data_IF_513051549093
#
_entry.id   IF_513051549093
#
_cell.length_a   1.000
_cell.length_b   1.000
_cell.length_c   1.000
_cell.angle_alpha   90.00
_cell.angle_beta   90.00
_cell.angle_gamma   90.00
#
_symmetry.space_group_name_H-M   'P 1'
#
loop_
_entity.id
_entity.type
_entity.pdbx_description
1 polymer ?
#
# COMPACT_ATOMS: atom_id res chain seq x y z
N UNK A 1 -0.74 -17.37 20.60
CA UNK A 1 -0.46 -17.15 19.55
C UNK A 1 0.02 -18.20 18.36
N UNK A 2 -0.16 -18.24 17.35
CA UNK A 2 0.47 -19.56 16.61
C UNK A 2 2.39 -19.10 16.61
N UNK A 3 2.49 -20.61 16.44
CA UNK A 3 3.96 -20.53 16.05
C UNK A 3 4.43 -20.01 15.01
N UNK A 4 5.67 -19.10 14.88
CA UNK A 4 5.88 -18.62 12.97
C UNK A 4 6.73 -20.15 12.63
N UNK A 5 6.35 -19.98 11.43
CA UNK A 5 6.57 -21.62 10.73
C UNK A 5 8.28 -21.22 10.30
N UNK A 6 8.30 -22.15 9.76
CA UNK A 6 9.94 -22.27 9.89
C UNK A 6 10.23 -21.71 8.59
N UNK A 7 11.90 -21.52 8.61
CA UNK A 7 12.15 -20.23 7.77
C UNK A 7 12.27 -20.89 5.98
N UNK A 8 11.92 -22.12 5.70
CA UNK A 8 12.04 -22.97 4.56
C UNK A 8 10.35 -23.02 4.02
N UNK A 9 9.29 -23.03 5.02
CA UNK A 9 7.79 -23.04 4.96
C UNK A 9 7.04 -21.89 4.36
N UNK A 10 6.13 -22.14 3.26
CA UNK A 10 5.06 -21.04 2.85
C UNK A 10 4.67 -19.80 3.72
N UNK A 11 4.47 -18.97 3.63
CA UNK A 11 3.95 -18.09 4.75
C UNK A 11 1.72 -18.85 5.05
N UNK A 12 1.63 -18.84 6.18
CA UNK A 12 0.57 -19.30 6.63
C UNK A 12 -0.57 -18.30 6.21
N UNK A 13 -1.69 -18.59 4.95
CA UNK A 13 -2.26 -17.57 4.87
C UNK A 13 -3.87 -18.26 4.85
N UNK A 14 -4.90 -16.84 5.14
CA UNK A 14 -6.48 -17.26 5.04
C UNK A 14 -6.77 -16.67 3.66
N UNK A 15 -7.38 -17.93 3.41
CA UNK A 15 -7.94 -17.65 2.37
C UNK A 15 -9.44 -17.15 2.23
N UNK A 16 -9.51 -15.93 1.04
CA UNK A 16 -11.16 -15.24 1.49
C UNK A 16 -11.30 -15.42 0.01
N UNK A 17 -12.43 -15.80 -0.35
CA UNK A 17 -13.03 -16.08 -1.60
C UNK A 17 -14.67 -15.16 -1.61
N UNK A 18 -14.87 -15.21 -3.21
CA UNK A 18 -16.01 -14.27 -3.72
C UNK A 18 -15.65 -14.58 -5.25
N UNK A 19 -16.36 -15.10 -6.26
CA UNK A 19 -17.22 -14.96 -7.30
C UNK A 19 -16.43 -14.01 -7.94
N UNK A 20 -15.46 -14.20 -9.01
CA UNK A 20 -14.38 -12.61 -9.38
C UNK A 20 -13.24 -12.29 -8.36
N UNK A 21 -12.90 -12.86 -7.06
CA UNK A 21 -11.40 -12.87 -6.56
C UNK A 21 -11.51 -13.68 -5.79
N UNK A 22 -9.91 -14.06 -5.34
CA UNK A 22 -9.48 -14.29 -4.49
C UNK A 22 -8.64 -14.33 -3.78
N UNK A 23 -8.40 -14.03 -2.40
CA UNK A 23 -7.55 -12.97 -1.40
C UNK A 23 -6.85 -14.13 -0.71
N UNK A 24 -5.87 -13.98 -0.27
CA UNK A 24 -4.45 -14.94 0.89
C UNK A 24 -4.12 -13.54 1.69
N UNK A 25 -4.36 -13.56 2.94
CA UNK A 25 -4.50 -12.83 3.87
C UNK A 25 -3.13 -13.46 4.68
N UNK A 26 -1.85 -12.98 5.00
CA UNK A 26 -1.31 -13.50 6.19
C UNK A 26 -1.15 -12.96 7.20
N UNK A 27 -1.34 -13.54 8.68
CA UNK A 27 -1.40 -12.73 10.06
C UNK A 27 -0.07 -12.09 10.37
N UNK A 28 0.88 -12.32 9.44
CA UNK A 28 1.94 -12.06 9.51
C UNK A 28 2.37 -10.37 8.96
N UNK A 29 2.09 -9.14 9.27
CA UNK A 29 1.96 -7.97 8.97
C UNK A 29 0.60 -7.66 8.69
N UNK A 30 -0.15 -8.47 8.95
CA UNK A 30 -1.52 -8.52 8.09
C UNK A 30 -1.57 -8.39 6.52
N UNK A 31 -0.90 -9.11 6.29
CA UNK A 31 -0.02 -8.49 4.83
C UNK A 31 -1.13 -9.82 3.29
N UNK A 32 -1.55 -8.75 2.85
CA UNK A 32 -2.11 -9.36 1.50
C UNK A 32 -1.31 -10.30 0.80
N UNK A 33 -1.30 -11.14 0.78
CA UNK A 33 -0.10 -12.37 -0.16
C UNK A 33 -0.54 -12.32 -1.48
N UNK A 34 -1.51 -12.87 -1.59
CA UNK A 34 -2.11 -13.15 -3.41
C UNK A 34 -3.45 -12.69 -3.36
N UNK A 35 -3.76 -11.71 -4.48
CA UNK A 35 -4.64 -11.43 -5.01
C UNK A 35 -4.87 -12.05 -6.57
N UNK A 36 -5.83 -13.06 -6.47
CA UNK A 36 -6.37 -13.48 -7.72
C UNK A 36 -7.55 -12.90 -8.75
N UNK A 37 -7.33 -12.51 -9.20
CA UNK A 37 -8.46 -12.00 -10.35
C UNK A 37 -8.49 -12.58 -11.75
N UNK A 38 -9.55 -12.51 -12.58
CA UNK A 38 -9.77 -13.11 -13.81
C UNK A 38 -9.29 -11.68 -14.79
N UNK A 39 -8.57 -12.17 -16.01
CA UNK A 39 -8.53 -11.08 -17.25
C UNK A 39 -9.80 -10.76 -17.85
N UNK A 40 -9.31 -10.41 -19.38
CA UNK A 40 -10.71 -10.53 -20.30
C UNK A 40 -10.96 -11.27 -20.65
N UNK A 41 -10.47 -12.40 -20.91
CA UNK A 41 -10.52 -13.91 -21.50
C UNK A 41 -11.09 -15.12 -20.40
N UNK A 42 -11.16 -14.53 -19.08
CA UNK A 42 -11.05 -15.21 -17.86
C UNK A 42 -10.19 -15.91 -17.26
N UNK A 43 -9.14 -15.78 -17.60
CA UNK A 43 -7.80 -16.68 -17.01
C UNK A 43 -7.53 -15.54 -15.79
N UNK A 44 -7.15 -16.32 -15.14
CA UNK A 44 -7.04 -15.70 -13.13
C UNK A 44 -5.55 -16.17 -13.02
N UNK A 45 -4.80 -14.97 -12.56
CA UNK A 45 -3.80 -14.53 -12.12
C UNK A 45 -3.49 -13.88 -10.93
N UNK A 46 -2.16 -13.54 -10.32
CA UNK A 46 -2.24 -13.32 -9.48
C UNK A 46 -1.51 -11.63 -9.32
N UNK A 47 -2.02 -10.89 -9.28
CA UNK A 47 -1.98 -9.29 -9.55
C UNK A 47 -1.17 -8.37 -8.61
N UNK A 48 -0.68 -9.10 -7.17
CA UNK A 48 0.16 -8.95 -6.24
C UNK A 48 1.47 -8.85 -6.13
N UNK A 49 2.62 -7.88 -6.02
CA UNK A 49 3.88 -8.66 -5.96
C UNK A 49 3.98 -9.14 -4.43
N UNK A 50 5.17 -10.45 -4.17
CA UNK A 50 5.35 -10.87 -2.98
C UNK A 50 6.19 -11.85 -3.19
N UNK A 51 6.59 -12.42 -2.10
CA UNK A 51 7.35 -13.78 -2.13
C UNK A 51 6.73 -15.26 -1.43
N UNK A 52 7.20 -16.36 -1.74
CA UNK A 52 6.16 -17.88 -2.06
C UNK A 52 7.21 -18.06 -0.22
N UNK A 53 8.22 -17.69 0.37
CA UNK A 53 8.23 -18.42 1.70
C UNK A 53 8.01 -16.79 2.94
N UNK A 54 8.11 -17.80 4.05
CA UNK A 54 8.24 -16.71 5.16
C UNK A 54 9.53 -15.85 5.61
N UNK A 55 9.99 -16.60 5.29
CA UNK A 55 11.84 -16.08 5.72
C UNK A 55 12.03 -14.51 4.44
N UNK A 56 11.72 -14.62 3.75
CA UNK A 56 11.87 -13.58 2.90
C UNK A 56 10.60 -12.10 2.99
N UNK A 57 9.80 -12.59 3.78
CA UNK A 57 9.08 -11.52 4.42
C UNK A 57 9.48 -11.49 5.92
N UNK A 58 10.32 -11.73 6.76
CA UNK A 58 11.25 -11.78 7.49
C UNK A 58 12.46 -11.15 7.87
N UNK A 59 13.32 -11.75 6.76
CA UNK A 59 14.57 -11.86 6.89
C UNK A 59 15.29 -10.42 6.08
N UNK A 60 14.50 -9.60 5.13
CA UNK A 60 15.38 -8.55 4.43
C UNK A 60 15.92 -7.49 5.12
N UNK A 61 16.68 -6.78 4.75
CA UNK A 61 17.25 -5.60 5.42
C UNK A 61 16.55 -4.31 4.54
N UNK A 62 16.76 -4.80 2.98
CA UNK A 62 15.71 -4.24 1.91
C UNK A 62 14.55 -4.61 2.24
N UNK A 63 13.37 -4.05 2.78
CA UNK A 63 11.74 -4.27 2.52
C UNK A 63 11.05 -3.60 1.61
N UNK A 64 10.51 -4.47 1.25
CA UNK A 64 9.50 -3.70 -0.12
C UNK A 64 8.17 -3.41 0.71
N UNK A 65 8.51 -3.79 1.65
CA UNK A 65 6.95 -3.99 2.78
C UNK A 65 5.36 -4.30 1.82
N UNK A 66 6.22 -5.57 0.76
CA UNK A 66 4.62 -6.65 -0.05
C UNK A 66 3.70 -6.67 0.38
N UNK A 67 2.56 -6.12 0.31
CA UNK A 67 1.39 -6.25 0.68
C UNK A 67 1.04 -6.06 2.07
N UNK A 68 1.40 -5.77 3.07
CA UNK A 68 1.89 -5.62 4.59
C UNK A 68 0.99 -4.35 5.00
N UNK A 69 0.37 -4.47 6.51
CA UNK A 69 0.03 -2.83 6.85
C UNK A 69 1.19 -2.47 7.26
N UNK A 70 1.53 -0.88 7.22
CA UNK A 70 2.92 -0.11 7.56
C UNK A 70 2.12 0.57 8.18
N UNK A 71 2.74 1.05 9.73
CA UNK A 71 2.23 1.89 10.78
C UNK A 71 3.78 1.43 11.68
N UNK A 72 2.75 2.15 13.18
CA UNK A 72 2.26 2.85 13.36
C UNK A 72 1.98 4.09 12.49
N UNK A 73 3.02 5.07 11.62
CA UNK A 73 2.93 6.29 10.93
C UNK A 73 3.57 5.42 9.54
N UNK A 74 2.36 5.23 8.75
CA UNK A 74 2.50 5.27 6.93
C UNK A 74 3.90 6.49 6.30
N UNK A 75 4.42 6.18 5.38
CA UNK A 75 5.29 7.12 4.52
C UNK A 75 6.64 7.17 5.61
N UNK A 76 7.22 8.77 5.57
CA UNK A 76 7.89 9.35 6.61
C UNK A 76 7.91 10.52 7.67
N UNK A 77 8.45 10.37 8.69
CA UNK A 77 8.34 11.37 9.52
C UNK A 77 9.65 12.09 9.82
N UNK A 78 10.00 13.52 9.56
CA UNK A 78 11.08 13.79 9.35
C UNK A 78 11.95 13.83 10.25
N UNK A 79 13.44 13.81 10.18
CA UNK A 79 14.00 13.78 11.34
C UNK A 79 13.91 12.57 12.57
N UNK A 80 12.85 11.80 12.35
CA UNK A 80 12.57 10.39 13.19
C UNK A 80 12.18 11.38 14.31
N UNK A 81 11.15 12.25 14.47
CA UNK A 81 11.29 13.16 15.33
C UNK A 81 9.72 14.24 15.36
N UNK A 82 9.03 14.06 16.40
CA UNK A 82 7.63 14.89 16.10
C UNK A 82 7.53 16.33 17.69
N UNK A 83 7.02 16.99 17.94
CA UNK A 83 6.19 17.35 18.66
C UNK A 83 4.51 17.49 19.16
N UNK A 84 4.18 17.35 20.09
CA UNK A 84 2.77 17.31 20.42
C UNK A 84 2.69 18.21 21.48
N UNK A 85 1.59 19.01 21.54
CA UNK A 85 0.81 19.73 22.90
C UNK A 85 0.24 18.99 23.32
N UNK A 86 0.15 18.95 24.97
CA UNK A 86 -0.94 18.10 25.43
C UNK A 86 -2.07 18.62 25.91
N UNK A 87 -3.02 17.89 26.66
CA UNK A 87 -4.36 18.90 27.01
C UNK A 87 -3.76 20.21 28.29
N UNK A 88 -2.57 20.14 28.61
CA UNK A 88 -2.16 21.50 29.51
C UNK A 88 -1.86 22.76 28.55
N UNK A 89 -1.54 22.17 27.69
CA UNK A 89 -0.69 23.52 26.15
C UNK A 89 0.55 23.13 26.87
N UNK A 90 1.19 22.08 27.08
CA UNK A 90 2.75 21.68 27.05
C UNK A 90 3.28 21.28 25.82
N UNK A 91 3.98 21.73 25.48
CA UNK A 91 4.93 20.93 23.89
C UNK A 91 5.94 19.78 24.56
N UNK A 92 5.65 18.74 24.21
CA UNK A 92 6.27 17.52 24.15
C UNK A 92 7.16 16.63 23.10
N UNK A 93 8.44 16.76 22.96
CA UNK A 93 9.12 16.35 21.51
C UNK A 93 9.53 15.23 21.89
N UNK A 94 9.41 14.11 21.10
CA UNK A 94 9.79 12.51 21.11
C UNK A 94 10.98 12.69 20.10
N UNK A 95 12.27 12.24 20.21
CA UNK A 95 13.05 12.35 19.33
C UNK A 95 13.48 10.64 19.24
N UNK A 96 12.71 10.07 19.74
CA UNK A 96 13.49 8.59 20.22
C UNK A 96 12.49 7.70 19.55
N UNK A 97 12.31 7.97 17.69
CA UNK A 97 11.86 7.30 16.77
C UNK A 97 13.14 6.83 16.21
N UNK A 98 13.24 5.60 15.66
CA UNK A 98 13.96 4.58 14.48
C UNK A 98 14.12 5.28 13.54
N UNK A 99 15.26 6.01 13.10
CA UNK A 99 15.87 6.38 11.61
C UNK A 99 15.95 4.98 11.25
N UNK A 100 15.39 4.75 9.86
CA UNK A 100 15.37 3.39 9.41
C UNK A 100 15.48 3.72 7.77
N UNK A 101 15.91 4.94 7.42
CA UNK A 101 15.20 5.59 6.11
C UNK A 101 15.84 7.16 5.98
N UNK A 102 17.41 7.12 6.23
CA UNK A 102 18.32 7.96 6.11
C UNK A 102 18.06 8.70 7.75
N UNK A 103 18.07 10.32 7.94
CA UNK A 103 17.38 10.79 8.71
C UNK A 103 16.35 10.80 9.53
N UNK A 104 15.46 9.92 8.64
CA UNK A 104 13.59 9.87 8.93
C UNK A 104 12.81 8.58 9.46
N UNK A 105 12.10 8.59 10.05
CA UNK A 105 11.53 7.17 10.37
C UNK A 105 10.47 6.85 9.29
N UNK A 106 10.52 6.01 8.47
CA UNK A 106 9.96 5.56 7.15
C UNK A 106 9.11 4.11 7.66
N UNK A 107 7.67 4.29 7.99
CA UNK A 107 6.43 3.50 7.90
C UNK A 107 6.78 2.49 8.95
N UNK A 108 6.80 3.26 10.44
CA UNK A 108 6.83 3.30 12.11
C UNK A 108 7.83 3.02 12.37
N UNK A 109 9.47 2.57 12.30
CA UNK A 109 10.54 2.16 11.74
C UNK A 109 11.07 0.99 11.56
N UNK A 110 12.40 0.94 12.39
CA UNK A 110 13.06 -0.76 12.25
C UNK A 110 12.12 -1.61 12.58
N UNK A 111 11.52 -1.74 13.17
CA UNK A 111 10.38 -3.19 13.07
C UNK A 111 9.04 -2.43 13.17
N UNK A 112 8.85 -1.96 12.27
CA UNK A 112 6.96 -1.58 11.98
C UNK A 112 6.01 -2.40 12.06
N UNK A 113 4.70 -2.21 11.59
CA UNK A 113 3.57 -3.40 11.97
C UNK A 113 3.66 -4.80 10.41
N UNK A 114 4.51 -4.31 9.87
CA UNK A 114 4.76 -5.49 8.74
C UNK A 114 5.42 -6.19 9.04
N UNK A 115 6.12 -6.33 10.72
CA UNK A 115 6.83 -7.54 10.91
C UNK A 115 6.52 -8.12 12.40
N UNK A 116 4.83 -8.20 12.54
CA UNK A 116 4.94 -8.75 13.53
C UNK A 116 3.53 -9.66 12.98
N UNK A 117 3.49 -10.81 14.08
CA UNK A 117 2.33 -11.71 13.53
C UNK A 117 1.05 -11.25 14.60
N UNK A 118 -0.24 -10.79 13.58
CA UNK A 118 -1.23 -10.37 14.20
C UNK A 118 -2.11 -11.31 14.66
N UNK A 119 -3.11 -10.90 15.15
CA UNK A 119 -4.01 -12.18 16.18
C UNK A 119 -5.27 -11.96 15.25
N UNK A 120 -5.77 -13.34 14.62
CA UNK A 120 -6.73 -13.63 14.36
C UNK A 120 -8.19 -13.43 14.99
N UNK A 121 -8.41 -11.82 14.95
CA UNK A 121 -9.97 -11.78 16.05
C UNK A 121 -11.06 -12.86 15.67
N UNK A 122 -11.42 -12.89 14.47
CA UNK A 122 -12.54 -13.42 13.88
C UNK A 122 -12.38 -13.76 12.24
N UNK A 123 -13.18 -14.83 12.04
CA UNK A 123 -13.34 -15.14 10.28
C UNK A 123 -14.74 -15.19 10.21
N UNK A 124 -15.47 -14.37 9.37
CA UNK A 124 -16.78 -15.02 8.62
C UNK A 124 -17.07 -16.67 8.39
N UNK A 125 -17.98 -17.22 8.26
CA UNK A 125 -18.35 -18.32 8.66
C UNK A 125 -18.51 -19.05 6.58
N UNK A 126 -19.12 -17.96 6.02
CA UNK A 126 -18.36 -17.63 4.53
C UNK A 126 -17.16 -17.46 3.74
N UNK A 127 -16.51 -17.47 4.54
CA UNK A 127 -14.92 -17.16 3.95
C UNK A 127 -14.71 -16.22 3.46
N UNK A 128 -15.57 -15.13 3.58
CA UNK A 128 -15.38 -13.65 2.89
C UNK A 128 -14.57 -12.52 3.44
N UNK A 129 -14.52 -12.57 5.10
CA UNK A 129 -14.18 -11.83 6.00
C UNK A 129 -12.82 -12.60 6.96
N UNK A 130 -11.99 -11.61 7.33
CA UNK A 130 -11.08 -11.78 8.11
C UNK A 130 -10.60 -10.83 9.08
N UNK A 131 -10.71 -10.48 10.55
CA UNK A 131 -10.28 -9.64 11.06
C UNK A 131 -8.93 -9.82 11.83
N UNK A 132 -8.37 -9.00 11.63
CA UNK A 132 -6.53 -9.12 12.50
C UNK A 132 -6.36 -8.25 13.56
N UNK A 133 -5.76 -8.28 14.80
CA UNK A 133 -6.29 -7.05 15.82
C UNK A 133 -4.15 -7.37 16.14
N UNK A 134 -3.79 -6.03 17.05
CA UNK A 134 -2.26 -6.27 17.43
C UNK A 134 -2.66 -4.49 18.38
N UNK A 135 -1.81 -4.99 19.43
CA UNK A 135 -1.51 -3.95 20.31
C UNK A 135 0.03 -3.52 20.01
N UNK A 136 0.15 -2.59 19.65
CA UNK A 136 1.48 -1.58 20.11
C UNK A 136 1.69 -1.34 20.99
N UNK A 137 2.70 -1.53 21.59
CA UNK A 137 3.06 -1.05 23.33
C UNK A 137 3.32 0.10 23.39
N UNK A 138 3.60 0.93 24.87
CA UNK A 138 4.06 2.40 24.86
C UNK A 138 5.48 1.96 24.49
N UNK A 139 6.00 3.37 23.70
CA UNK A 139 7.51 3.12 23.22
C UNK A 139 7.66 2.15 22.02
N UNK A 140 7.20 1.61 21.79
CA UNK A 140 7.60 0.67 20.54
C UNK A 140 8.07 1.70 19.40
N UNK A 141 8.95 1.30 18.96
CA UNK A 141 10.18 1.86 17.52
C UNK A 141 9.96 3.79 18.07
N UNK A 142 9.55 3.97 19.60
CA UNK A 142 9.72 5.26 19.60
C UNK A 142 8.69 6.14 20.31
N UNK A 143 7.30 5.62 19.53
CA UNK A 143 6.05 6.43 19.46
C UNK A 143 5.55 5.93 21.11
N UNK A 144 4.82 7.48 21.52
CA UNK A 144 4.29 7.35 22.64
C UNK A 144 2.85 6.33 22.99
N UNK A 145 2.63 6.05 24.34
CA UNK A 145 1.34 5.51 24.55
C UNK A 145 1.25 3.68 23.79
N UNK A 146 -0.01 3.22 24.81
CA UNK A 146 -0.65 1.97 23.65
C UNK A 146 -1.49 1.96 22.63
N UNK A 147 -0.89 1.45 21.56
CA UNK A 147 -2.17 1.44 20.30
C UNK A 147 -2.48 -0.04 19.92
N UNK A 148 -3.87 0.11 20.30
CA UNK A 148 -4.77 -0.91 19.80
C UNK A 148 -5.43 -0.92 18.65
N UNK A 149 -4.68 -1.59 17.35
CA UNK A 149 -5.22 -1.64 15.92
C UNK A 149 -5.97 -3.15 15.61
N UNK A 150 -7.02 -2.79 14.49
CA UNK A 150 -7.74 -3.83 13.81
C UNK A 150 -7.48 -3.40 12.41
N UNK A 151 -7.41 -4.50 11.79
CA UNK A 151 -7.64 -4.77 10.14
C UNK A 151 -8.75 -5.63 9.86
N UNK A 152 -9.45 -5.29 8.97
CA UNK A 152 -10.78 -6.52 8.64
C UNK A 152 -10.76 -6.25 7.31
N UNK A 153 -10.66 -7.43 6.65
CA UNK A 153 -10.67 -7.51 5.04
C UNK A 153 -11.77 -8.25 5.00
N UNK A 154 -12.73 -7.63 3.76
CA UNK A 154 -13.86 -7.87 3.53
C UNK A 154 -13.84 -8.41 2.09
N UNK A 155 -14.61 -9.45 1.57
CA UNK A 155 -14.59 -9.67 0.10
C UNK A 155 -16.15 -9.06 -0.68
N UNK A 156 -16.49 -8.78 -1.29
CA UNK A 156 -18.07 -8.58 -1.90
C UNK A 156 -17.93 -8.86 -3.75
N UNK A 157 -18.90 -9.32 -3.95
CA UNK A 157 -19.01 -9.94 -5.57
C UNK A 157 -19.79 -8.24 -6.11
N UNK A 158 -18.95 -7.78 -7.02
CA UNK A 158 -19.74 -6.91 -7.79
C UNK A 158 -21.32 -7.18 -8.49
N UNK A 159 -22.44 -7.00 -7.91
CA UNK A 159 -23.55 -6.95 -8.54
C UNK A 159 -23.68 -5.86 -10.18
N UNK A 160 -23.12 -5.12 -10.44
CA UNK A 160 -23.21 -4.32 -11.49
C UNK A 160 -22.52 -4.85 -12.60
N UNK A 161 -23.25 -5.05 -13.17
CA UNK A 161 -23.28 -5.44 -15.08
C UNK A 161 -23.07 -6.83 -14.95
N UNK A 162 -21.17 -7.42 -15.53
CA UNK A 162 -20.93 -8.05 -16.02
C UNK A 162 -20.55 -9.46 -14.67
N UNK A 163 -20.89 -9.39 -14.24
CA UNK A 163 -20.47 -10.38 -13.14
C UNK A 163 -19.12 -10.90 -13.14
N UNK A 164 -18.41 -10.64 -13.32
CA UNK A 164 -16.62 -10.39 -13.43
C UNK A 164 -15.78 -9.69 -12.67
N UNK A 165 -16.41 -9.27 -11.25
CA UNK A 165 -15.80 -8.03 -10.79
C UNK A 165 -16.09 -8.63 -9.11
N UNK A 166 -15.05 -7.96 -8.65
CA UNK A 166 -15.22 -8.14 -6.70
C UNK A 166 -14.50 -6.85 -6.33
N UNK A 167 -14.66 -6.00 -4.77
CA UNK A 167 -14.52 -5.57 -4.54
C UNK A 167 -13.74 -6.06 -2.78
N UNK A 168 -12.20 -5.77 -2.82
CA UNK A 168 -11.57 -6.21 -1.53
C UNK A 168 -12.19 -4.72 -0.77
N UNK A 169 -12.89 -4.86 0.56
CA UNK A 169 -12.57 -3.56 1.36
C UNK A 169 -11.98 -4.02 2.24
N UNK A 170 -11.00 -2.58 2.90
CA UNK A 170 -9.99 -2.70 4.45
C UNK A 170 -10.22 -1.52 5.07
N UNK A 171 -10.42 -2.39 5.98
CA UNK A 171 -10.85 -1.15 7.18
C UNK A 171 -9.83 -1.55 8.15
N UNK A 172 -9.32 -0.43 8.63
CA UNK A 172 -8.51 -0.05 9.65
C UNK A 172 -8.38 0.79 10.71
N UNK A 173 -9.09 -0.22 11.93
CA UNK A 173 -9.17 1.12 12.90
C UNK A 173 -8.20 1.41 14.16
N UNK A 174 -7.94 2.52 14.26
CA UNK A 174 -7.15 2.14 15.78
C UNK A 174 -7.56 3.05 17.05
N UNK A 175 -7.09 2.86 18.55
CA UNK A 175 -7.48 3.68 19.77
C UNK A 175 -5.95 4.00 20.17
N UNK A 176 -5.80 4.92 21.09
CA UNK A 176 -4.45 5.07 22.06
C UNK A 176 -4.96 5.49 22.98
N UNK A 177 -4.15 5.16 24.30
CA UNK A 177 -4.41 6.02 25.41
C UNK A 177 -3.46 7.00 25.87
N UNK A 178 -2.54 7.51 25.00
CA UNK A 178 -2.06 8.87 25.21
C UNK A 178 -2.11 9.59 23.17
N UNK A 179 -2.08 10.49 23.23
CA UNK A 179 -2.22 11.31 21.97
C UNK A 179 -0.61 11.24 21.50
N UNK A 180 -0.80 10.43 20.07
CA UNK A 180 -0.23 9.87 19.12
C UNK A 180 -0.39 9.89 17.30
N UNK A 181 0.27 10.45 16.70
CA UNK A 181 0.24 10.44 15.42
C UNK A 181 -0.19 8.66 15.07
N UNK A 182 -0.84 8.66 14.00
CA UNK A 182 -1.52 7.11 13.76
C UNK A 182 -1.86 7.50 11.86
N UNK A 183 -1.36 6.75 11.04
CA UNK A 183 -1.25 6.95 9.73
C UNK A 183 -0.85 5.55 9.19
N UNK A 184 -1.61 4.78 8.96
CA UNK A 184 -1.65 3.24 8.80
C UNK A 184 -2.13 3.68 7.26
N UNK A 185 -1.32 2.38 6.43
CA UNK A 185 -1.24 2.13 4.81
C UNK A 185 -1.13 0.61 4.86
N UNK A 186 -2.27 0.56 3.38
CA UNK A 186 -1.75 -0.87 3.12
C UNK A 186 -0.91 -0.78 1.66
N UNK A 187 0.02 -1.56 1.80
CA UNK A 187 1.24 -1.18 0.70
C UNK A 187 1.81 -2.57 -0.04
N UNK A 188 0.46 -2.88 -0.86
CA UNK A 188 0.23 -3.74 -1.90
C UNK A 188 0.77 -3.37 -2.95
N UNK A 189 1.96 -3.79 -3.66
CA UNK A 189 2.13 -3.53 -5.15
C UNK A 189 1.46 -4.52 -6.11
N UNK A 190 1.00 -3.47 -7.40
CA UNK A 190 0.03 -3.97 -8.01
C UNK A 190 0.86 -4.30 -9.14
N UNK A 191 0.46 -5.82 -10.54
CA UNK A 191 0.81 -5.38 -11.41
C UNK A 191 -0.27 -6.29 -12.10
N UNK A 192 -1.15 -5.68 -12.97
CA UNK A 192 -2.56 -6.24 -13.39
C UNK A 192 -2.57 -6.95 -14.17
N UNK A 193 -1.02 -6.86 -15.44
CA UNK A 193 -0.57 -8.12 -16.15
C UNK A 193 -0.51 -9.29 -15.51
N UNK A 194 -0.34 -9.73 -14.04
CA UNK A 194 -0.43 -10.81 -13.54
C UNK A 194 0.94 -11.19 -13.57
N UNK A 195 1.04 -12.31 -12.91
CA UNK A 195 2.42 -13.04 -13.35
C UNK A 195 2.79 -13.96 -13.92
N UNK A 196 2.07 -14.47 -14.63
CA UNK A 196 2.03 -15.08 -16.00
C UNK A 196 1.96 -14.72 -16.98
N UNK A 197 1.07 -12.97 -16.83
CA UNK A 197 1.08 -12.42 -18.05
C UNK A 197 2.23 -11.41 -18.20
N UNK A 198 3.37 -10.81 -17.32
CA UNK A 198 4.49 -10.07 -17.34
C UNK A 198 4.97 -10.32 -16.47
N UNK A 199 4.70 -10.51 -14.89
CA UNK A 199 5.64 -10.16 -14.21
C UNK A 199 6.50 -11.57 -14.02
N UNK A 200 7.95 -11.40 -14.12
CA UNK A 200 8.73 -12.35 -13.50
C UNK A 200 9.72 -13.08 -15.34
N UNK A 201 10.54 -12.93 -15.11
CA UNK A 201 11.49 -13.22 -15.43
C UNK A 201 13.00 -13.92 -16.32
N UNK A 202 13.69 -13.91 -16.07
CA UNK A 202 15.06 -14.58 -16.71
C UNK A 202 15.25 -15.68 -15.57
N UNK A 203 14.31 -16.48 -15.17
CA UNK A 203 14.06 -17.97 -14.45
C UNK A 203 14.38 -18.78 -15.55
N UNK A 204 15.69 -19.08 -15.86
CA UNK A 204 15.78 -20.24 -16.85
C UNK A 204 14.57 -21.08 -16.60
N UNK A 205 13.97 -20.66 -18.03
CA UNK A 205 13.36 -21.79 -19.00
C UNK A 205 13.14 -23.12 -18.21
N UNK A 206 11.53 -23.06 -17.91
CA UNK A 206 11.45 -24.58 -17.61
C UNK A 206 11.18 -24.89 -19.21
N UNK A 207 11.76 -26.16 -19.62
CA UNK A 207 12.17 -26.90 -20.85
C UNK A 207 10.53 -27.64 -21.05
N UNK A 208 9.63 -26.89 -21.77
CA UNK A 208 8.58 -27.17 -22.57
C UNK A 208 7.83 -25.68 -22.22
N UNK A 209 7.86 -24.93 -24.08
CA UNK A 209 7.15 -24.28 -24.51
C UNK A 209 6.53 -23.35 -23.91
N UNK A 210 7.19 -22.50 -23.94
CA UNK A 210 6.45 -20.79 -23.09
C UNK A 210 6.92 -19.69 -24.11
N UNK A 211 6.26 -18.82 -24.81
CA UNK A 211 6.93 -18.03 -24.95
C UNK A 211 8.19 -17.19 -24.97
N UNK A 212 8.94 -17.23 -25.46
CA UNK A 212 10.18 -16.76 -25.28
C UNK A 212 9.98 -15.56 -26.32
N UNK A 213 10.41 -14.27 -25.70
CA UNK A 213 10.50 -13.02 -26.27
C UNK A 213 8.97 -12.12 -26.09
N UNK A 214 7.95 -12.17 -25.31
CA UNK A 214 7.48 -11.78 -24.45
C UNK A 214 7.70 -10.48 -23.13
N UNK A 215 7.66 -8.99 -24.29
CA UNK A 215 8.27 -8.05 -23.52
C UNK A 215 7.57 -7.95 -21.69
N UNK A 216 8.31 -8.04 -20.75
CA UNK A 216 8.07 -7.81 -19.68
C UNK A 216 7.14 -6.30 -19.09
N UNK A 217 5.64 -6.54 -18.76
CA UNK A 217 4.78 -5.48 -18.11
C UNK A 217 5.15 -4.74 -17.14
N UNK A 218 5.35 -3.41 -16.71
CA UNK A 218 5.90 -2.45 -15.79
C UNK A 218 4.91 -1.90 -15.60
N UNK A 219 4.76 -1.46 -13.88
CA UNK A 219 4.09 0.08 -13.51
C UNK A 219 3.81 0.26 -14.92
N UNK A 220 4.96 1.41 -15.25
CA UNK A 220 4.96 2.32 -16.46
C UNK A 220 4.15 2.04 -17.86
N UNK A 221 3.72 0.74 -18.42
CA UNK A 221 2.78 0.19 -18.86
C UNK A 221 0.97 0.23 -18.81
N UNK A 222 1.10 0.01 -17.43
CA UNK A 222 -0.33 1.02 -16.51
C UNK A 222 -0.80 2.36 -16.77
N UNK A 223 -2.11 2.18 -17.21
CA UNK A 223 -2.80 3.83 -17.17
C UNK A 223 -3.15 3.86 -16.08
N UNK A 224 -3.08 4.79 -15.84
CA UNK A 224 -3.18 5.58 -14.62
C UNK A 224 -4.38 6.91 -14.35
N UNK A 225 -5.44 7.17 -13.43
CA UNK A 225 -6.29 8.05 -13.20
C UNK A 225 -6.24 8.31 -12.04
N UNK A 226 -6.03 9.57 -10.92
CA UNK A 226 -5.98 10.12 -9.82
C UNK A 226 -7.07 11.42 -10.06
N UNK A 227 -7.72 11.33 -8.93
CA UNK A 227 -9.02 12.39 -8.48
C UNK A 227 -7.86 13.58 -7.49
N UNK A 228 -6.89 13.65 -7.97
CA UNK A 228 -6.28 14.97 -7.59
C UNK A 228 -6.04 16.23 -8.75
N UNK A 229 -5.95 17.59 -7.55
CA UNK A 229 -5.34 18.80 -8.53
C UNK A 229 -3.93 19.08 -8.17
N UNK A 230 -3.69 18.76 -6.62
CA UNK A 230 -2.37 18.97 -6.78
C UNK A 230 -1.74 17.32 -6.31
N UNK A 231 -0.42 17.93 -5.71
CA UNK A 231 0.60 16.88 -5.09
C UNK A 231 1.25 17.31 -4.01
N UNK A 232 1.60 16.81 -3.24
CA UNK A 232 3.01 17.19 -2.04
C UNK A 232 4.52 17.16 -2.81
N UNK A 233 5.03 18.72 -3.12
CA UNK A 233 6.36 18.02 -3.62
C UNK A 233 7.33 17.89 -2.32
N UNK A 234 8.28 17.17 -2.66
CA UNK A 234 9.57 16.50 -1.76
C UNK A 234 11.04 17.29 -1.65
N UNK A 235 11.60 17.26 -0.57
CA UNK A 235 12.91 17.40 -0.59
C UNK A 235 13.79 16.48 -0.90
N UNK A 236 15.05 16.37 -1.07
CA UNK A 236 16.13 15.11 -1.30
C UNK A 236 15.72 13.81 -0.38
N UNK A 237 15.14 14.26 0.74
CA UNK A 237 15.29 12.92 1.73
C UNK A 237 13.75 12.33 1.70
N UNK A 238 12.81 12.66 0.14
CA UNK A 238 11.82 12.47 0.06
C UNK A 238 10.77 13.09 1.11
N UNK A 239 10.79 14.05 1.99
CA UNK A 239 10.45 14.83 2.91
C UNK A 239 8.91 15.40 2.36
N UNK A 240 7.86 15.79 2.20
CA UNK A 240 7.48 17.18 2.09
C UNK A 240 7.43 18.00 2.40
N UNK A 241 7.76 19.35 1.47
CA UNK A 241 7.94 20.89 1.86
C UNK A 241 6.81 21.50 2.68
N UNK A 242 5.64 20.81 2.80
CA UNK A 242 4.79 21.47 3.26
C UNK A 242 4.12 22.33 2.12
N UNK A 243 3.91 22.21 0.91
CA UNK A 243 3.72 23.04 -0.73
C UNK A 243 2.64 21.96 -1.13
N UNK A 244 1.19 22.76 -1.67
CA UNK A 244 0.52 21.47 -2.73
C UNK A 244 0.69 22.37 -4.01
N UNK A 245 1.55 21.65 -4.56
CA UNK A 245 1.60 22.14 -6.24
C UNK A 245 0.52 21.30 -7.19
N UNK A 246 -0.10 22.48 -8.36
CA UNK A 246 -0.77 21.94 -9.21
C UNK A 246 0.05 20.45 -9.91
N UNK A 247 -1.23 19.79 -10.41
CA UNK A 247 -0.44 18.95 -11.05
C UNK A 247 -0.37 19.49 -12.67
N UNK A 248 -1.63 20.28 -12.72
CA UNK A 248 -1.78 20.42 -14.25
C UNK A 248 -0.17 20.51 -15.19
N UNK A 249 -0.83 20.47 -16.17
CA UNK A 249 0.82 20.76 -16.99
C UNK A 249 1.77 20.29 -16.59
N UNK A 250 2.35 19.49 -15.25
CA UNK A 250 3.25 18.73 -15.02
C UNK A 250 3.32 17.14 -15.28
N UNK A 251 4.42 16.16 -15.36
CA UNK A 251 4.66 15.12 -14.80
C UNK A 251 3.63 13.88 -13.78
N UNK A 252 2.99 14.74 -13.28
CA UNK A 252 2.18 14.55 -12.28
C UNK A 252 0.54 14.55 -12.20
N UNK A 253 0.49 15.13 -14.08
CA UNK A 253 -1.61 15.21 -14.40
C UNK A 253 -1.61 13.98 -14.89
N UNK A 254 -2.04 13.45 -13.80
CA UNK A 254 -3.06 11.91 -13.92
C UNK A 254 -4.90 12.54 -14.01
N UNK A 255 -5.18 13.68 -13.77
CA UNK A 255 -6.63 14.08 -13.76
C UNK A 255 -7.64 13.24 -15.02
N UNK A 256 -7.16 12.84 -16.02
CA UNK A 256 -7.22 11.94 -16.65
C UNK A 256 -6.72 10.59 -17.17
N UNK A 257 -6.95 8.95 -17.74
CA UNK A 257 -6.61 8.51 -17.64
C UNK A 257 -5.00 8.57 -18.53
N UNK A 258 -3.96 7.87 -18.19
CA UNK A 258 -2.91 8.07 -19.01
C UNK A 258 -1.65 7.07 -18.79
N UNK A 259 -1.18 6.41 -19.18
CA UNK A 259 0.09 5.78 -19.43
C UNK A 259 1.08 6.31 -19.07
N UNK A 260 1.30 5.60 -17.59
CA UNK A 260 2.43 5.82 -16.80
C UNK A 260 3.48 6.46 -17.06
N UNK A 261 4.29 5.41 -17.84
CA UNK A 261 5.56 5.64 -18.67
C UNK A 261 5.96 6.90 -19.68
N UNK A 262 4.65 7.46 -19.93
CA UNK A 262 4.47 8.71 -20.78
C UNK A 262 4.63 9.92 -19.98
N UNK A 263 4.61 10.09 -18.64
CA UNK A 263 4.57 10.88 -17.78
C UNK A 263 6.08 10.86 -16.63
N UNK A 264 7.17 10.86 -17.25
CA UNK A 264 8.16 10.76 -16.16
C UNK A 264 8.43 12.12 -15.39
N UNK A 265 8.56 12.17 -13.64
CA UNK A 265 8.91 13.28 -13.35
C UNK A 265 10.50 13.24 -13.74
N UNK A 266 10.83 14.71 -13.59
CA UNK A 266 12.23 14.72 -13.47
C UNK A 266 13.01 13.85 -12.30
N UNK A 267 14.20 13.92 -12.53
CA UNK A 267 14.91 13.39 -11.44
C UNK A 267 14.54 13.55 -10.03
N UNK A 268 14.43 13.22 -9.14
CA UNK A 268 14.40 13.64 -7.89
C UNK A 268 15.46 13.34 -6.45
N UNK A 269 16.31 11.98 -7.28
CA UNK A 269 17.84 11.66 -6.07
C UNK A 269 18.29 10.80 -7.20
N UNK A 270 19.77 11.00 -7.21
CA UNK A 270 20.73 10.18 -7.94
C UNK A 270 20.35 9.79 -8.91
N UNK A 271 21.28 9.81 -9.42
CA UNK A 271 21.42 9.73 -11.62
C UNK A 271 20.71 8.45 -12.18
N UNK A 272 19.81 7.65 -11.36
CA UNK A 272 18.52 6.98 -11.87
C UNK A 272 17.06 6.68 -11.23
N UNK A 273 16.31 7.53 -10.97
CA UNK A 273 15.24 7.15 -10.88
C UNK A 273 13.98 8.03 -11.84
N UNK A 274 13.79 7.37 -12.93
CA UNK A 274 12.36 7.87 -13.71
C UNK A 274 11.52 6.81 -13.14
N UNK A 275 10.97 7.58 -12.16
CA UNK A 275 9.66 7.32 -11.54
C UNK A 275 8.62 7.83 -10.11
N UNK A 276 7.47 7.07 -10.02
CA UNK A 276 6.78 8.19 -9.15
C UNK A 276 6.92 8.20 -7.90
N UNK A 277 7.19 8.61 -6.83
CA UNK A 277 7.29 7.99 -5.12
C UNK A 277 6.66 9.72 -4.44
N UNK A 278 4.87 9.82 -5.10
CA UNK A 278 4.94 11.11 -4.56
C UNK A 278 3.40 11.21 -4.05
N UNK A 279 2.83 11.94 -2.85
CA UNK A 279 1.33 11.74 -2.72
C UNK A 279 0.61 12.96 -3.04
N UNK A 280 -0.68 12.32 -3.57
CA UNK A 280 -1.55 13.03 -4.33
C UNK A 280 -2.74 13.56 -3.15
N UNK A 281 -2.98 14.93 -3.41
CA UNK A 281 -4.36 15.52 -2.47
C UNK A 281 -5.14 15.36 -3.21
N UNK A 282 -6.30 14.33 -2.68
CA UNK A 282 -7.54 14.12 -2.77
C UNK A 282 -8.68 15.51 -2.93
N UNK A 283 -9.05 15.58 -4.39
CA UNK A 283 -10.27 16.78 -4.18
C UNK A 283 -11.29 16.58 -3.26
N UNK A 284 -12.11 15.06 -2.99
CA UNK A 284 -13.28 14.64 -2.27
C UNK A 284 -13.09 14.78 -1.09
N UNK A 285 -11.89 14.73 0.02
CA UNK A 285 -11.36 15.05 1.17
C UNK A 285 -12.05 15.71 1.98
N UNK A 286 -13.07 15.54 2.71
CA UNK A 286 -13.21 16.90 3.74
C UNK A 286 -13.26 16.46 5.10
N UNK A 287 -12.64 17.56 5.75
CA UNK A 287 -11.80 16.92 7.05
C UNK A 287 -13.10 17.11 8.14
N UNK A 288 -14.42 17.60 7.92
CA UNK A 288 -15.85 18.12 8.60
C UNK A 288 -16.75 16.85 8.02
N UNK A 289 -17.08 16.30 7.14
CA UNK A 289 -17.99 15.71 6.42
C UNK A 289 -17.42 14.37 6.59
N UNK A 290 -18.51 13.90 7.42
CA UNK A 290 -18.35 12.24 6.91
C UNK A 290 -17.27 11.03 6.59
N UNK A 291 -16.42 11.26 7.57
CA UNK A 291 -15.09 10.68 7.90
C UNK A 291 -15.29 9.13 8.06
N UNK A 292 -16.39 8.82 7.21
CA UNK A 292 -17.07 6.61 6.74
C UNK A 292 -17.04 6.88 5.12
N UNK A 293 -17.47 7.98 4.59
CA UNK A 293 -17.68 7.34 3.28
C UNK A 293 -16.63 7.36 2.47
N UNK A 294 -16.47 6.32 1.91
CA UNK A 294 -14.83 5.90 0.44
C UNK A 294 -15.41 6.87 -0.69
N UNK A 295 -15.02 7.41 -1.25
CA UNK A 295 -14.48 7.87 -3.00
C UNK A 295 -13.66 7.56 -3.64
N UNK A 296 -14.11 7.56 -4.34
CA UNK A 296 -13.25 7.24 -6.11
C UNK A 296 -11.66 8.16 -6.26
N UNK A 297 -10.69 7.65 -5.83
CA UNK A 297 -9.27 8.56 -5.44
C UNK A 297 -8.74 8.22 -6.91
N UNK A 298 -8.46 6.60 -7.11
CA UNK A 298 -7.77 6.30 -8.13
C UNK A 298 -8.03 5.66 -9.05
N UNK A 299 -7.37 4.94 -10.61
CA UNK A 299 -7.97 4.10 -10.96
C UNK A 299 -6.67 3.84 -12.20
N UNK A 300 -6.86 2.26 -12.30
CA UNK A 300 -5.54 1.61 -13.15
C UNK A 300 -6.32 1.12 -14.20
N UNK A 301 -5.69 0.98 -15.13
CA UNK A 301 -5.73 0.05 -16.51
C UNK A 301 -4.63 -1.05 -16.83
N UNK A 302 -4.90 -1.91 -17.12
CA UNK A 302 -3.81 -2.65 -17.75
C UNK A 302 -4.57 -3.39 -19.43
N UNK A 303 -3.90 -2.66 -20.31
CA UNK A 303 -4.44 -3.15 -21.92
C UNK A 303 -4.19 -4.89 -22.33
N UNK A 304 -3.53 -5.34 -21.99
CA UNK A 304 -3.16 -6.63 -22.45
C UNK A 304 -4.05 -7.59 -21.76
N UNK A 305 -4.31 -7.50 -20.46
CA UNK A 305 -5.06 -8.51 -19.85
C UNK A 305 -6.43 -7.86 -19.53
N UNK A 306 -6.63 -6.69 -20.08
CA UNK A 306 -7.92 -5.81 -20.00
C UNK A 306 -8.56 -5.86 -18.48
N UNK A 307 -7.46 -5.54 -17.21
CA UNK A 307 -8.05 -5.52 -15.79
C UNK A 307 -8.06 -4.28 -15.58
N UNK A 308 -8.67 -3.91 -14.69
CA UNK A 308 -9.25 -2.39 -13.89
C UNK A 308 -8.51 -2.64 -12.23
N UNK A 309 -8.39 -1.42 -11.86
CA UNK A 309 -8.63 -1.62 -10.50
C UNK A 309 -8.79 -0.09 -10.17
N UNK A 310 -10.17 -0.04 -9.44
CA UNK A 310 -10.43 1.27 -8.72
C UNK A 310 -10.09 0.99 -7.52
N UNK A 311 -9.49 2.89 -6.74
CA UNK A 311 -9.37 2.25 -5.57
C UNK A 311 -10.12 3.49 -4.88
N UNK A 312 -10.86 2.97 -4.05
CA UNK A 312 -11.54 4.07 -3.00
C UNK A 312 -10.79 4.37 -1.71
N UNK A 313 -11.19 5.49 -1.00
CA UNK A 313 -10.37 5.62 -0.01
C UNK A 313 -11.31 7.16 0.91
N UNK A 314 -11.10 7.13 2.45
CA UNK A 314 -11.84 8.23 3.01
C UNK A 314 -10.91 8.88 3.49
N UNK A 315 -9.23 8.96 2.89
CA UNK A 315 -7.79 9.35 3.40
C UNK A 315 -7.90 10.51 2.74
N UNK A 316 -7.10 11.74 2.89
CA UNK A 316 -6.59 12.97 2.09
C UNK A 316 -5.91 12.92 1.32
N UNK A 317 -5.15 11.50 0.98
CA UNK A 317 -4.01 11.71 0.24
C UNK A 317 -3.78 10.05 -0.28
N UNK A 318 -3.24 9.99 -1.56
CA UNK A 318 -3.18 8.58 -2.04
C UNK A 318 -1.42 8.50 -2.44
N UNK A 319 -0.34 8.09 -1.82
CA UNK A 319 1.06 7.72 -2.51
C UNK A 319 0.70 6.71 -3.55
N UNK A 320 0.79 7.73 -4.73
CA UNK A 320 1.78 6.65 -5.97
C UNK A 320 3.28 6.47 -5.87
N UNK A 321 3.42 5.28 -6.03
CA UNK A 321 4.67 4.36 -6.07
C UNK A 321 4.74 3.79 -6.93
N UNK A 322 6.01 3.78 -8.17
CA UNK A 322 6.45 2.46 -8.93
C UNK A 322 7.23 1.80 -9.13
N UNK A 323 7.87 1.70 -7.51
CA UNK A 323 8.82 0.18 -7.19
C UNK A 323 10.23 1.26 -7.56
N UNK A 324 10.80 1.98 -7.70
CA UNK A 324 11.61 2.87 -8.00
C UNK A 324 12.77 1.57 -7.48
N UNK A 325 12.55 1.51 -6.36
CA UNK A 325 13.81 0.76 -5.42
C UNK A 325 13.48 -0.38 -5.78
N UNK A 326 12.75 -1.56 -6.79
CA UNK A 326 12.48 -3.08 -6.61
C UNK A 326 13.77 -3.27 -7.71
N UNK A 327 14.61 -4.16 -7.09
CA UNK A 327 15.66 -4.43 -8.63
C UNK A 327 17.05 -5.15 -7.93
N UNK A 328 17.80 -5.16 -9.00
CA UNK A 328 19.59 -5.62 -8.25
C UNK A 328 19.72 -7.04 -8.00
N UNK A 329 18.67 -7.56 -8.16
CA UNK A 329 18.68 -9.24 -7.82
C UNK A 329 18.70 -9.25 -6.49
N UNK A 330 18.07 -8.36 -5.51
CA UNK A 330 17.98 -8.46 -4.26
C UNK A 330 15.90 -9.50 -3.99
N UNK A 331 15.36 -8.90 -4.83
CA UNK A 331 13.90 -9.40 -4.74
C UNK A 331 13.59 -11.18 -5.44
N UNK A 332 13.86 -12.08 -5.51
CA UNK A 332 13.25 -12.96 -5.55
C UNK A 332 12.50 -13.66 -5.21
N UNK A 333 11.00 -13.18 -6.34
CA UNK A 333 9.47 -13.11 -5.58
C UNK A 333 8.91 -15.18 -5.92
N UNK A 334 7.48 -14.62 -6.16
CA UNK A 334 6.98 -15.75 -6.25
C UNK A 334 6.96 -16.48 -7.43
N UNK A 335 7.14 -17.76 -7.32
CA UNK A 335 7.39 -18.94 -8.20
C UNK A 335 8.68 -18.23 -9.30
N UNK A 336 10.04 -18.00 -8.40
CA UNK A 336 10.60 -18.01 -8.51
C UNK A 336 11.42 -16.71 -9.67
N UNK A 337 10.35 -15.80 -9.96
CA UNK A 337 10.08 -14.21 -10.52
C UNK A 337 11.64 -13.36 -9.77
N UNK A 338 11.79 -12.58 -10.81
CA UNK A 338 12.86 -11.63 -10.34
C UNK A 338 12.10 -10.28 -10.57
N UNK A 339 12.03 -9.57 -9.56
CA UNK A 339 11.30 -8.29 -9.52
C UNK A 339 12.56 -7.41 -9.52
N UNK A 340 12.11 -6.55 -10.93
CA UNK A 340 13.28 -5.37 -11.28
C UNK A 340 12.77 -4.69 -10.89
N UNK A 341 13.31 -3.27 -10.99
CA UNK A 341 12.63 -1.73 -11.00
C UNK A 341 11.35 -1.50 -11.78
N UNK A 342 10.04 -0.94 -11.19
CA UNK A 342 8.87 -0.79 -11.92
C UNK A 342 8.35 -2.04 -11.81
N UNK A 343 8.68 -3.00 -11.33
CA UNK A 343 7.67 -4.38 -11.84
C UNK A 343 6.65 -4.56 -11.34
N UNK A 344 6.30 -3.10 -10.36
CA UNK A 344 4.98 -3.40 -9.78
C UNK A 344 4.45 -1.83 -9.39
N UNK A 345 2.79 -1.41 -9.22
CA UNK A 345 2.78 0.32 -8.21
C UNK A 345 2.38 0.06 -7.19
N UNK A 346 2.59 0.56 -6.04
CA UNK A 346 1.57 0.86 -5.11
C UNK A 346 0.67 2.27 -5.38
N UNK A 347 -0.90 1.76 -4.39
CA UNK A 347 -1.84 3.23 -4.43
C UNK A 347 -1.88 3.37 -2.87
N UNK A 348 -1.03 3.82 -2.30
CA UNK A 348 -0.95 3.82 -0.66
C UNK A 348 -2.21 4.95 -0.44
N UNK A 349 -3.28 4.70 0.32
CA UNK A 349 -4.02 5.51 0.65
C UNK A 349 -3.83 5.87 1.98
N UNK A 350 -4.18 7.43 2.54
CA UNK A 350 -3.39 8.07 4.21
C UNK A 350 -3.35 9.32 3.97
N UNK A 351 -2.84 9.44 5.19
CA UNK A 351 -2.85 11.24 5.76
C UNK A 351 -1.60 11.10 4.93
N UNK A 352 -1.35 12.51 4.39
CA UNK A 352 -0.59 13.23 4.22
C UNK A 352 1.33 12.88 4.84
N UNK A 353 2.29 12.52 4.07
CA UNK A 353 3.08 12.38 4.94
C UNK A 353 3.96 13.36 5.18
N UNK A 354 4.84 13.25 6.91
CA UNK A 354 4.99 14.02 7.97
C UNK A 354 3.95 15.02 8.65
N UNK A 355 2.50 14.62 8.39
CA UNK A 355 1.47 15.67 8.45
C UNK A 355 1.54 15.99 10.37
N UNK A 356 2.10 15.28 10.91
CA UNK A 356 2.90 15.80 12.26
C UNK A 356 3.34 16.68 12.80
N UNK A 357 4.24 16.87 11.77
CA UNK A 357 5.35 18.18 11.77
C UNK A 357 4.78 19.56 11.06
N UNK A 358 3.95 19.03 10.05
CA UNK A 358 3.11 20.28 9.14
C UNK A 358 2.02 21.41 9.44
N UNK A 359 1.84 20.79 10.68
CA UNK A 359 0.81 21.88 11.52
C UNK A 359 -0.32 21.81 11.16
N UNK A 360 -0.41 23.74 10.57
CA UNK A 360 -2.65 23.81 10.37
C UNK A 360 -2.03 23.51 8.55
N UNK A 361 -0.93 22.93 7.87
CA UNK A 361 -0.76 23.37 6.50
C UNK A 361 -1.35 21.98 6.00
N UNK A 362 -1.48 21.15 6.38
CA UNK A 362 -1.81 19.39 6.52
C UNK A 362 -2.78 18.75 7.52
N UNK A 363 -3.83 17.91 7.03
CA UNK A 363 -4.54 17.71 7.92
C UNK A 363 -3.90 16.33 9.02
N UNK A 364 -4.41 17.12 10.36
CA UNK A 364 -3.64 16.24 11.54
C UNK A 364 -3.96 14.54 11.46
N UNK A 365 -2.86 13.42 12.05
CA UNK A 365 -2.45 12.20 11.72
C UNK A 365 -2.77 11.97 13.16
N UNK A 366 -2.65 13.00 14.23
CA UNK A 366 -2.79 12.83 15.92
C UNK A 366 -4.15 12.39 16.29
N UNK A 367 -4.02 11.34 16.81
CA UNK A 367 -5.21 10.64 17.55
C UNK A 367 -4.87 11.21 18.97
N UNK A 368 -5.85 10.88 19.64
CA UNK A 368 -6.22 10.82 20.83
C UNK A 368 -6.47 10.27 21.83
N UNK A 369 -6.72 10.03 23.38
CA UNK A 369 -7.47 9.40 24.20
C UNK A 369 -9.19 9.52 23.50
N UNK A 370 -9.88 8.51 23.39
CA UNK A 370 -11.19 8.60 23.44
C UNK A 370 -11.83 8.57 21.92
N UNK A 371 -10.59 8.80 21.22
CA UNK A 371 -11.06 9.25 19.46
C UNK A 371 -10.72 7.80 18.58
N UNK A 372 -11.32 7.54 17.61
CA UNK A 372 -10.98 5.93 17.00
C UNK A 372 -10.72 6.62 15.83
N UNK A 373 -9.62 6.22 14.99
CA UNK A 373 -9.07 6.37 14.11
C UNK A 373 -9.87 5.36 13.01
N UNK A 374 -10.55 5.95 11.76
CA UNK A 374 -10.85 4.66 10.79
C UNK A 374 -10.34 4.74 9.79
N UNK A 375 -9.65 4.13 9.06
CA UNK A 375 -9.11 4.14 7.21
C UNK A 375 -9.88 3.02 6.82
N UNK A 376 -10.80 3.71 5.92
CA UNK A 376 -11.89 2.77 5.44
C UNK A 376 -11.29 2.71 3.96
N UNK A 377 -10.88 1.42 2.91
CA UNK A 377 -10.57 1.99 1.27
C UNK A 377 -10.76 0.46 0.91
N UNK A 378 -11.61 0.76 -0.61
CA UNK A 378 -11.94 -0.53 -1.63
C UNK A 378 -10.92 -0.32 -2.82
N UNK A 379 -10.72 -1.53 -2.62
CA UNK A 379 -9.89 -2.29 -4.25
C UNK A 379 -11.19 -2.71 -5.06
N UNK A 380 -11.60 -2.54 -6.08
CA UNK A 380 -12.49 -3.13 -7.02
C UNK A 380 -11.77 -3.38 -8.25
N UNK A 381 -12.04 -4.58 -8.14
CA UNK A 381 -11.69 -5.27 -9.37
C UNK A 381 -12.42 -5.64 -10.94
N UNK A 382 -11.84 -5.77 -11.65
CA UNK A 382 -12.88 -6.30 -13.04
C UNK A 382 -12.17 -6.33 -14.42
N UNK A 383 -12.56 -6.95 -15.22
CA UNK A 383 -11.98 -7.16 -16.90
C UNK A 383 -12.99 -6.74 -17.60
N UNK A 384 -12.62 -5.89 -18.76
CA UNK A 384 -13.32 -5.59 -19.47
C UNK A 384 -13.10 -6.49 -21.17
N UNK A 385 -13.77 -6.65 -21.33
CA UNK A 385 -13.95 -7.92 -22.56
C UNK A 385 -13.57 -7.47 -23.78
N UNK A 386 -12.84 -7.63 -24.65
CA UNK A 386 -12.66 -7.56 -25.83
C UNK A 386 -13.99 -7.43 -26.93
N UNK A 387 -14.86 -6.28 -27.93
CA UNK A 387 -15.82 -6.37 -28.06
C UNK A 387 -15.66 -7.06 -29.25
#
# INVERSE_FOLDING_TARGET
MAEPPASGDSLKTIVLAVPGIEVHVSPFGATLVKILVPDKHGDVDDVALGYDNFASYDGTEERPYFGAIVGRVANRIAGAKFSLVDEDGVTKTYDTLVANNGPNCLHGGGKGFDRYWWTVASKSEDGTSVRLTRVSPNGEEGFPGQCAVDVEYRLEPDRSGNGNGATLHTTMTATVNQPCPVNLAQHTYFNLAGHNGGVGGDSEIKKGGGASGMKKITAMDHHLRVDADTYTPVDETCVPTGELVAVKSTPFDFTVMRKIGDLLPPKTIDDDPTGFDHNYALRRYNDDAKKKETHVCAEVFEPRSGRHLEVSCNTPGVQLYTGNFLGGGAHVGKNGSLYHKHQGLCLETQHFPDSVNQGDKFATCVLRPGQTYVHAMKHRFWATKDD
#
